data_IF_768636484565
#
_entry.id   IF_768636484565
#
_cell.length_a   1.000
_cell.length_b   1.000
_cell.length_c   1.000
_cell.angle_alpha   90.00
_cell.angle_beta   90.00
_cell.angle_gamma   90.00
#
_symmetry.space_group_name_H-M   'P 1'
#
loop_
_entity.id
_entity.type
_entity.pdbx_description
1 polymer ?
#
# COMPACT_ATOMS: atom_id res chain seq x y z
N UNK A 1 -19.76 -16.32 26.93
CA UNK A 1 -18.57 -16.08 26.23
C UNK A 1 -17.83 -17.37 26.19
N UNK A 2 -17.67 -17.44 25.21
CA UNK A 2 -16.86 -19.09 24.63
C UNK A 2 -15.61 -18.28 24.02
N UNK A 3 -14.91 -18.42 24.49
CA UNK A 3 -13.38 -18.08 23.70
C UNK A 3 -13.09 -18.99 22.79
N UNK A 4 -13.00 -18.61 21.17
CA UNK A 4 -11.91 -19.47 20.83
C UNK A 4 -10.97 -19.59 21.07
N UNK A 5 -11.21 -21.19 21.55
CA UNK A 5 -9.28 -21.72 21.34
C UNK A 5 -8.73 -21.35 20.08
N UNK A 6 -7.29 -21.17 20.99
CA UNK A 6 -5.96 -20.86 19.57
C UNK A 6 -6.19 -21.74 18.50
N UNK A 7 -7.00 -22.96 18.69
CA UNK A 7 -6.71 -23.81 17.08
C UNK A 7 -7.85 -24.04 16.12
N UNK A 8 -8.53 -23.26 16.75
CA UNK A 8 -9.80 -22.48 15.56
C UNK A 8 -9.43 -21.68 14.43
N UNK A 9 -8.42 -20.48 15.43
CA UNK A 9 -7.93 -19.70 14.47
C UNK A 9 -7.01 -20.17 13.23
N UNK A 10 -6.73 -21.40 13.80
CA UNK A 10 -5.56 -21.66 12.60
C UNK A 10 -6.14 -22.66 11.63
N UNK A 11 -7.40 -23.45 11.52
CA UNK A 11 -8.62 -23.35 10.69
C UNK A 11 -8.98 -22.16 9.72
N UNK A 12 -8.99 -21.49 10.53
CA UNK A 12 -9.53 -20.12 9.57
C UNK A 12 -8.50 -19.97 8.44
N UNK A 13 -6.88 -20.76 8.81
CA UNK A 13 -5.95 -19.77 7.54
C UNK A 13 -6.08 -20.55 6.48
N UNK A 14 -6.67 -21.94 6.76
CA UNK A 14 -6.48 -22.77 5.65
C UNK A 14 -7.72 -22.31 4.67
N UNK A 15 -8.91 -21.87 5.14
CA UNK A 15 -9.90 -22.03 4.16
C UNK A 15 -9.91 -20.42 3.73
N UNK A 16 -9.20 -19.34 3.71
CA UNK A 16 -9.39 -18.55 3.52
C UNK A 16 -8.95 -18.11 2.63
N UNK A 17 -7.28 -19.37 1.92
CA UNK A 17 -6.71 -18.78 0.75
C UNK A 17 -7.42 -19.66 -0.84
N UNK A 18 -8.17 -19.60 -0.61
CA UNK A 18 -8.70 -21.22 -1.44
C UNK A 18 -10.42 -20.86 -1.76
N UNK A 19 -10.46 -19.96 -3.62
CA UNK A 19 -11.67 -19.62 -3.90
C UNK A 19 -12.49 -20.88 -4.11
N UNK A 20 -11.89 -22.22 -4.32
CA UNK A 20 -12.76 -22.79 -4.41
C UNK A 20 -13.51 -23.79 -3.10
N UNK A 21 -13.27 -23.35 -2.56
CA UNK A 21 -13.91 -24.25 -0.67
C UNK A 21 -14.72 -23.11 -0.13
N UNK A 22 -15.47 -22.26 -0.76
CA UNK A 22 -15.93 -21.37 0.26
C UNK A 22 -17.74 -22.57 0.07
N UNK A 23 -17.71 -22.94 1.47
CA UNK A 23 -19.04 -24.05 1.77
C UNK A 23 -20.24 -23.58 1.37
N UNK A 24 -20.84 -24.60 0.46
CA UNK A 24 -22.48 -23.93 -0.18
C UNK A 24 -23.35 -23.46 0.80
N UNK A 25 -23.52 -23.46 2.04
CA UNK A 25 -23.77 -23.89 3.36
C UNK A 25 -23.29 -21.80 4.59
N UNK A 26 -22.19 -21.17 3.66
CA UNK A 26 -22.30 -19.81 3.99
C UNK A 26 -23.15 -19.07 4.15
N UNK A 27 -23.64 -18.95 5.67
CA UNK A 27 -24.67 -18.00 6.25
C UNK A 27 -24.09 -16.62 5.61
N UNK A 28 -24.95 -16.37 4.42
CA UNK A 28 -25.30 -14.69 3.24
C UNK A 28 -25.41 -13.73 4.43
N UNK A 29 -25.98 -14.10 5.67
CA UNK A 29 -26.44 -13.25 6.71
C UNK A 29 -25.86 -11.90 6.94
N UNK A 30 -24.36 -12.20 6.21
CA UNK A 30 -23.36 -11.09 6.45
C UNK A 30 -22.51 -11.08 8.19
N UNK A 31 -21.68 -10.27 8.15
CA UNK A 31 -20.69 -10.77 9.36
C UNK A 31 -21.48 -10.39 10.54
N UNK A 32 -21.41 -11.07 11.93
CA UNK A 32 -21.58 -11.24 13.18
C UNK A 32 -21.93 -9.83 13.80
N UNK A 33 -22.69 -8.71 14.23
CA UNK A 33 -22.26 -7.38 14.81
C UNK A 33 -20.85 -7.24 15.56
N UNK A 34 -20.50 -8.23 16.22
CA UNK A 34 -19.32 -8.23 17.27
C UNK A 34 -18.04 -8.61 16.23
N UNK A 35 -18.25 -8.39 14.85
CA UNK A 35 -16.85 -8.23 14.04
C UNK A 35 -16.58 -6.63 13.18
N UNK A 36 -17.82 -5.83 13.48
CA UNK A 36 -17.34 -4.54 13.33
C UNK A 36 -17.01 -3.99 14.41
N UNK A 37 -16.63 -4.13 15.38
CA UNK A 37 -16.19 -3.25 16.54
C UNK A 37 -15.14 -4.51 17.12
N UNK A 38 -14.55 -5.65 16.82
CA UNK A 38 -13.46 -5.97 17.57
C UNK A 38 -12.29 -5.81 17.25
N UNK A 39 -11.18 -5.35 18.26
CA UNK A 39 -10.01 -4.71 17.98
C UNK A 39 -9.20 -6.09 17.82
N UNK A 40 -9.48 -7.05 18.17
CA UNK A 40 -8.72 -8.07 17.97
C UNK A 40 -8.93 -8.81 16.51
N UNK A 41 -9.85 -8.71 15.86
CA UNK A 41 -10.45 -9.04 14.30
C UNK A 41 -9.71 -7.90 13.47
N UNK A 42 -9.40 -6.92 14.45
CA UNK A 42 -9.14 -6.03 13.04
C UNK A 42 -7.76 -6.07 13.47
N UNK A 43 -7.40 -6.21 13.99
CA UNK A 43 -5.41 -6.71 14.51
C UNK A 43 -5.11 -7.83 14.00
N UNK A 44 -5.99 -8.77 13.20
CA UNK A 44 -5.95 -9.67 12.12
C UNK A 44 -6.02 -9.31 11.14
N UNK A 45 -6.89 -8.99 10.72
CA UNK A 45 -7.20 -7.94 8.99
C UNK A 45 -5.98 -7.31 8.80
N UNK A 46 -5.54 -6.53 9.84
CA UNK A 46 -4.60 -5.70 9.54
C UNK A 46 -3.01 -6.48 9.15
N UNK A 47 -3.33 -7.49 9.60
CA UNK A 47 -1.80 -8.47 9.25
C UNK A 47 -1.76 -9.35 8.51
N UNK A 48 -3.34 -9.86 8.07
CA UNK A 48 -3.35 -11.06 6.80
C UNK A 48 -3.81 -10.40 5.83
N UNK A 49 -4.70 -9.50 6.26
CA UNK A 49 -5.43 -8.48 4.83
C UNK A 49 -4.43 -7.05 3.91
N UNK A 50 -4.44 -6.01 4.79
CA UNK A 50 -4.25 -5.34 4.57
C UNK A 50 -2.96 -5.20 3.92
N UNK A 51 -1.55 -5.89 4.96
CA UNK A 51 -0.22 -5.93 4.97
C UNK A 51 0.08 -7.18 3.99
N UNK A 52 -0.55 -7.93 3.63
CA UNK A 52 -0.18 -9.12 2.90
C UNK A 52 -0.16 -9.21 1.67
N UNK A 53 -2.02 -8.51 1.38
CA UNK A 53 -2.28 -8.37 -0.07
C UNK A 53 -2.05 -7.22 -0.59
N UNK A 54 -2.19 -6.99 -2.30
CA UNK A 54 -2.39 -5.85 -2.97
C UNK A 54 -3.25 -5.07 -2.69
N UNK A 55 -2.91 -3.52 -2.20
CA UNK A 55 -3.60 -2.59 -2.44
C UNK A 55 -3.41 -1.66 -3.45
N UNK A 56 -5.06 -1.03 -4.13
CA UNK A 56 -4.47 -0.46 -5.09
C UNK A 56 -4.33 0.84 -4.48
N UNK A 57 -3.11 1.75 -5.15
CA UNK A 57 -3.02 3.27 -4.90
C UNK A 57 -3.57 4.39 -6.02
N UNK A 58 -3.34 3.87 -7.35
CA UNK A 58 -4.24 4.68 -8.85
C UNK A 58 -3.85 4.47 -9.68
N UNK A 59 -3.51 5.45 -10.52
CA UNK A 59 -3.11 4.76 -11.90
C UNK A 59 -1.75 5.50 -12.31
N UNK A 60 -0.98 5.16 -13.31
CA UNK A 60 -0.04 5.45 -13.87
C UNK A 60 0.21 6.89 -14.25
N UNK A 61 -0.64 7.24 -15.14
CA UNK A 61 -1.31 8.66 -15.60
C UNK A 61 -1.60 9.47 -14.72
N UNK A 62 -1.69 9.43 -13.29
CA UNK A 62 -1.60 10.65 -12.54
C UNK A 62 -0.33 10.80 -11.79
N UNK A 63 0.94 10.06 -12.38
CA UNK A 63 1.96 10.25 -12.06
C UNK A 63 2.29 10.75 -13.77
N UNK A 64 2.20 12.02 -14.21
CA UNK A 64 2.54 12.31 -14.92
C UNK A 64 3.94 12.89 -15.46
N UNK A 65 4.60 13.61 -14.20
CA UNK A 65 5.64 14.32 -14.43
C UNK A 65 7.28 13.25 -13.42
N UNK A 66 8.27 13.70 -14.03
CA UNK A 66 9.18 12.93 -12.70
C UNK A 66 8.61 13.78 -11.57
N UNK A 67 8.99 13.11 -10.73
CA UNK A 67 8.68 13.49 -9.31
C UNK A 67 7.14 13.79 -8.49
N UNK A 68 6.33 13.33 -9.50
CA UNK A 68 4.84 13.17 -9.10
C UNK A 68 4.93 12.09 -8.65
N UNK A 69 3.97 12.26 -7.60
CA UNK A 69 4.16 10.65 -5.99
C UNK A 69 2.19 11.03 -6.32
N UNK A 70 1.79 9.69 -5.13
CA UNK A 70 0.88 9.44 -4.68
C UNK A 70 1.35 9.14 -3.36
N UNK A 71 0.35 8.89 -2.48
CA UNK A 71 0.34 8.24 -0.75
C UNK A 71 -0.83 7.03 -1.17
N UNK A 72 -0.70 6.52 -0.08
CA UNK A 72 -1.45 5.39 0.85
C UNK A 72 -1.74 4.94 1.30
N UNK A 73 -2.51 6.11 2.93
CA UNK A 73 -2.78 5.18 4.17
C UNK A 73 -3.70 3.99 4.42
N UNK A 74 -3.35 2.72 4.66
CA UNK A 74 -4.33 1.98 5.24
C UNK A 74 -3.90 0.94 6.41
N UNK A 75 -4.73 0.83 7.23
CA UNK A 75 -4.72 0.19 8.67
C UNK A 75 -3.26 0.43 9.18
N UNK A 76 -2.83 1.38 9.34
CA UNK A 76 -1.80 2.56 9.37
C UNK A 76 -0.22 1.77 8.90
N UNK A 77 -0.21 1.39 7.91
CA UNK A 77 0.80 1.43 6.71
C UNK A 77 0.46 2.70 6.40
N UNK A 78 1.91 3.04 5.67
CA UNK A 78 1.72 4.42 4.72
C UNK A 78 2.72 3.91 3.64
N UNK A 79 1.91 3.95 2.37
CA UNK A 79 3.16 3.67 1.15
C UNK A 79 3.06 5.39 0.24
N UNK A 80 4.19 5.46 -0.78
CA UNK A 80 4.76 6.11 -1.51
C UNK A 80 5.18 5.52 -2.56
N UNK A 81 4.19 5.77 -3.50
CA UNK A 81 4.78 6.03 -5.31
C UNK A 81 5.03 7.05 -5.54
N UNK A 82 5.95 6.53 -5.94
CA UNK A 82 6.95 7.78 -7.08
C UNK A 82 7.56 7.98 -8.32
N UNK A 83 7.41 8.61 -9.33
CA UNK A 83 8.33 9.00 -10.97
C UNK A 83 9.28 9.13 -10.47
N UNK A 84 9.97 8.03 -10.97
CA UNK A 84 11.71 8.87 -10.40
C UNK A 84 12.16 9.25 -12.74
N UNK A 85 13.70 10.12 -12.53
CA UNK A 85 13.61 10.66 -13.62
C UNK A 85 14.20 9.93 -14.63
N UNK A 86 14.36 8.49 -14.17
CA UNK A 86 14.53 7.42 -15.56
C UNK A 86 13.40 7.07 -15.65
N UNK A 87 11.86 7.78 -15.79
CA UNK A 87 10.96 6.93 -15.94
C UNK A 87 10.15 5.93 -14.76
N UNK A 88 11.01 5.48 -14.34
CA UNK A 88 10.30 4.14 -13.74
C UNK A 88 10.01 4.61 -12.26
N UNK A 89 8.49 4.08 -12.13
CA UNK A 89 7.32 4.38 -10.76
C UNK A 89 8.19 3.35 -10.09
N UNK A 90 8.19 3.54 -8.45
CA UNK A 90 9.03 2.71 -7.64
C UNK A 90 7.74 3.00 -6.17
N UNK A 91 8.25 2.14 -5.56
CA UNK A 91 6.92 2.10 -4.52
C UNK A 91 7.81 2.18 -2.83
N UNK A 92 7.25 2.89 -1.94
CA UNK A 92 8.39 3.06 -0.66
C UNK A 92 7.55 3.04 0.50
N UNK A 93 7.89 2.69 2.03
CA UNK A 93 7.49 3.01 2.74
C UNK A 93 7.52 4.73 3.21
N UNK A 94 6.50 5.30 3.18
CA UNK A 94 6.47 6.67 3.29
C UNK A 94 6.38 6.95 4.45
N UNK A 95 8.24 6.57 5.03
CA UNK A 95 8.60 6.83 6.33
C UNK A 95 9.88 7.13 6.52
N UNK A 96 10.03 8.12 6.94
CA UNK A 96 11.66 8.55 6.82
C UNK A 96 12.46 7.49 8.09
N UNK A 97 13.87 7.37 7.52
CA UNK A 97 14.63 6.16 8.36
C UNK A 97 15.27 6.75 9.47
N UNK A 98 15.13 8.33 9.65
CA UNK A 98 15.38 9.00 11.18
C UNK A 98 14.66 8.62 12.08
N UNK A 99 13.21 8.44 11.80
CA UNK A 99 12.16 8.59 13.36
C UNK A 99 10.73 8.32 12.89
N UNK A 100 10.92 7.66 11.84
CA UNK A 100 9.31 6.97 11.51
C UNK A 100 8.41 8.47 11.14
N UNK A 101 8.57 9.86 10.70
CA UNK A 101 8.13 10.85 10.33
C UNK A 101 7.89 10.86 9.01
N UNK A 102 6.33 11.04 8.65
CA UNK A 102 6.00 10.61 7.13
C UNK A 102 6.80 11.95 5.97
N UNK A 103 7.97 11.51 4.68
CA UNK A 103 8.55 11.77 3.90
C UNK A 103 7.24 12.59 3.20
N UNK A 104 6.49 12.71 2.70
CA UNK A 104 5.95 13.01 1.82
C UNK A 104 4.42 13.43 2.41
N UNK A 105 3.82 14.63 3.41
CA UNK A 105 2.43 14.77 3.96
C UNK A 105 1.53 14.29 3.13
N UNK A 106 0.99 15.02 1.67
CA UNK A 106 0.12 15.06 0.87
C UNK A 106 -0.82 13.69 0.76
N UNK A 107 -1.36 13.63 -0.18
CA UNK A 107 -1.96 12.30 -0.70
C UNK A 107 -1.83 13.01 -1.88
N UNK A 108 -1.27 13.11 -2.72
CA UNK A 108 -0.95 13.56 -4.20
C UNK A 108 0.20 15.14 -4.07
N UNK A 109 0.99 14.83 -4.97
CA UNK A 109 1.95 16.14 -5.37
C UNK A 109 3.21 15.66 -6.05
N UNK A 110 3.86 16.72 -6.29
CA UNK A 110 5.52 16.47 -6.96
C UNK A 110 6.82 17.04 -5.57
N UNK A 111 7.74 15.98 -5.91
CA UNK A 111 9.21 16.51 -5.66
C UNK A 111 9.94 16.62 -6.64
N UNK A 112 10.27 17.68 -6.82
CA UNK A 112 11.27 18.42 -8.08
C UNK A 112 12.83 17.61 -8.24
N UNK A 113 13.71 17.44 -7.48
CA UNK A 113 14.64 16.43 -7.43
C UNK A 113 14.93 15.57 -6.49
N UNK A 114 14.14 15.51 -5.71
CA UNK A 114 14.28 14.93 -3.97
C UNK A 114 13.40 15.03 -3.24
N UNK A 115 13.05 14.04 -2.22
CA UNK A 115 11.79 14.00 -1.33
C UNK A 115 13.13 14.38 0.09
N UNK A 116 12.44 15.79 0.49
CA UNK A 116 13.07 15.86 2.15
C UNK A 116 11.97 16.15 3.36
N UNK A 117 12.71 14.90 4.15
CA UNK A 117 11.00 15.01 5.30
C UNK A 117 11.29 16.03 5.71
N UNK A 118 10.04 16.65 6.14
CA UNK A 118 9.59 17.85 6.83
C UNK A 118 10.44 18.02 7.97
N UNK A 119 10.45 16.96 8.95
CA UNK A 119 10.62 16.86 10.56
C UNK A 119 12.11 17.78 10.86
N UNK A 120 13.27 16.57 9.83
CA UNK A 120 14.68 17.10 10.33
C UNK A 120 15.59 17.05 8.76
N UNK A 121 15.04 17.24 8.04
CA UNK A 121 15.70 17.38 6.70
C UNK A 121 16.86 16.67 6.30
N UNK A 122 16.38 15.03 6.49
CA UNK A 122 16.94 14.17 5.75
C UNK A 122 16.03 14.06 4.72
N UNK A 123 17.42 13.86 3.07
CA UNK A 123 16.96 13.86 1.99
C UNK A 123 16.87 12.60 1.32
N UNK A 124 15.84 12.15 0.76
CA UNK A 124 16.09 10.99 -0.15
C UNK A 124 16.02 11.49 -2.06
N UNK A 125 16.54 10.61 -2.65
CA UNK A 125 16.42 10.46 -4.23
C UNK A 125 15.09 9.91 -4.62
N UNK A 126 14.89 10.45 -5.63
CA UNK A 126 13.39 9.62 -5.97
C UNK A 126 13.28 8.58 -6.43
N UNK A 127 14.86 7.53 -6.13
CA UNK A 127 14.97 6.51 -6.31
C UNK A 127 14.86 5.83 -4.87
N UNK A 128 14.62 6.27 -3.79
CA UNK A 128 14.60 5.99 -2.29
C UNK A 128 15.92 6.25 -2.10
N UNK A 129 17.11 6.09 -2.95
CA UNK A 129 18.64 6.53 -1.85
C UNK A 129 18.44 7.56 -0.65
N UNK A 130 19.50 7.23 0.28
CA UNK A 130 19.97 8.33 0.88
C UNK A 130 21.00 9.38 0.10
N UNK A 131 20.35 10.80 -0.06
CA UNK A 131 21.19 11.93 -0.53
C UNK A 131 21.60 12.87 0.74
N UNK A 132 21.06 13.07 1.51
CA UNK A 132 21.56 14.06 2.87
C UNK A 132 21.07 13.88 3.65
N UNK A 133 22.07 13.85 5.11
CA UNK A 133 21.51 13.44 6.30
C UNK A 133 21.79 14.72 7.29
N UNK A 134 21.14 15.52 7.51
CA UNK A 134 20.88 16.49 8.03
C UNK A 134 21.85 16.33 9.43
N UNK A 135 23.02 17.20 9.67
CA UNK A 135 23.58 17.43 11.34
C UNK A 135 24.25 15.68 11.53
N UNK A 136 24.89 15.64 10.38
CA UNK A 136 25.37 14.10 10.21
C UNK A 136 26.78 13.86 11.22
N UNK A 137 27.52 15.05 11.59
CA UNK A 137 28.39 14.81 12.30
C UNK A 137 27.59 14.82 13.84
N UNK A 138 26.23 14.86 14.02
CA UNK A 138 26.10 14.20 15.16
C UNK A 138 25.35 12.75 15.51
N UNK A 139 25.94 11.82 14.32
CA UNK A 139 25.64 10.65 14.18
C UNK A 139 26.83 9.54 14.43
N UNK A 140 26.56 8.16 14.81
CA UNK A 140 27.48 7.61 14.66
C UNK A 140 28.02 7.36 13.09
N UNK A 141 29.02 6.78 12.71
CA UNK A 141 29.64 6.35 11.48
C UNK A 141 28.42 5.55 11.08
N UNK A 142 27.63 5.69 9.82
CA UNK A 142 26.59 4.85 9.72
C UNK A 142 26.91 4.94 8.10
N UNK A 143 26.59 4.00 7.77
CA UNK A 143 26.19 3.39 6.09
C UNK A 143 25.08 4.03 5.43
N UNK A 144 25.52 4.80 4.22
CA UNK A 144 24.15 6.08 4.13
C UNK A 144 23.58 4.68 3.18
N UNK A 145 24.11 3.62 2.72
CA UNK A 145 23.52 2.65 0.97
C UNK A 145 22.33 1.93 1.93
N UNK A 146 22.57 2.21 3.73
CA UNK A 146 21.53 1.32 4.57
C UNK A 146 20.79 2.32 4.93
N UNK A 147 20.22 3.28 4.52
CA UNK A 147 19.50 4.64 5.20
C UNK A 147 17.98 4.94 4.33
N UNK A 148 18.28 4.28 3.17
CA UNK A 148 17.64 4.64 2.05
C UNK A 148 15.94 4.66 2.23
N UNK A 149 15.14 5.29 1.85
CA UNK A 149 13.76 4.55 2.03
C UNK A 149 13.40 2.65 1.40
N UNK A 150 12.68 2.17 3.16
CA UNK A 150 12.25 0.78 2.66
C UNK A 150 11.73 0.70 1.31
N UNK A 151 11.76 -0.07 0.66
CA UNK A 151 11.31 -0.71 -0.74
C UNK A 151 9.38 -1.23 -0.43
N UNK A 152 8.84 -0.96 -1.25
CA UNK A 152 7.68 -2.12 -1.12
C UNK A 152 7.46 -2.75 -2.34
N UNK A 153 6.87 -3.93 -2.55
CA UNK A 153 6.34 -4.36 -3.60
C UNK A 153 5.52 -3.95 -4.35
N UNK A 154 5.37 -3.94 -5.58
CA UNK A 154 4.51 -3.21 -6.38
C UNK A 154 4.93 -3.72 -7.74
N UNK A 155 3.22 -3.84 -8.24
CA UNK A 155 2.96 -4.70 -9.19
C UNK A 155 1.87 -3.34 -10.41
N UNK A 156 1.57 -3.10 -11.40
CA UNK A 156 1.32 -2.75 -12.70
C UNK A 156 0.35 -3.40 -13.55
N UNK A 157 -0.70 -3.05 -13.31
CA UNK A 157 -2.15 -3.89 -14.29
C UNK A 157 -2.80 -3.24 -15.12
N UNK A 158 -2.81 -2.59 -16.41
CA UNK A 158 -3.52 -2.55 -16.85
C UNK A 158 -3.62 -0.77 -16.38
N UNK A 159 -2.31 -0.38 -15.90
CA UNK A 159 -1.94 0.84 -15.51
C UNK A 159 -2.15 1.04 -14.35
N UNK A 160 -2.97 0.46 -13.86
CA UNK A 160 -3.68 0.35 -12.05
C UNK A 160 -2.33 0.00 -10.81
N UNK A 161 -1.73 0.35 -10.45
CA UNK A 161 -0.72 0.43 -9.34
C UNK A 161 -1.29 -0.49 -8.10
N UNK A 162 -0.55 -1.27 -7.58
CA UNK A 162 -0.46 -2.20 -6.60
C UNK A 162 1.00 -2.18 -5.51
N UNK A 163 0.20 -1.91 -4.52
CA UNK A 163 1.57 -2.34 -3.43
C UNK A 163 0.82 -3.13 -2.62
N UNK A 164 2.32 -3.76 -1.75
CA UNK A 164 1.95 -5.04 -1.10
C UNK A 164 3.04 -4.43 0.32
N UNK A 165 2.66 -4.27 1.47
CA UNK A 165 3.46 -3.74 2.40
C UNK A 165 4.13 -4.75 3.55
N UNK A 166 4.41 -6.03 3.19
CA UNK A 166 4.72 -7.41 3.83
C UNK A 166 4.86 -8.13 3.07
N UNK A 167 5.91 -8.66 2.73
CA UNK A 167 6.48 -9.93 1.64
C UNK A 167 5.12 -11.21 2.23
N UNK A 168 5.07 -11.72 1.14
CA UNK A 168 4.02 -12.95 1.11
C UNK A 168 3.75 -13.79 0.38
N UNK A 169 3.46 -15.02 0.34
CA UNK A 169 3.25 -16.05 -0.78
C UNK A 169 1.88 -15.39 -1.98
N UNK A 170 1.54 -14.13 -1.55
CA UNK A 170 0.11 -14.47 -2.69
C UNK A 170 0.33 -14.15 -3.69
N UNK A 171 -0.26 -14.24 -4.79
CA UNK A 171 0.01 -14.62 -6.07
C UNK A 171 -0.09 -13.04 -6.83
N UNK A 172 0.84 -13.31 -8.00
CA UNK A 172 0.67 -11.58 -8.74
C UNK A 172 -0.48 -10.91 -8.67
N UNK A 173 -0.57 -9.57 -8.69
CA UNK A 173 -1.95 -8.83 -9.44
C UNK A 173 -2.63 -9.97 -10.95
N UNK A 174 -1.97 -9.85 -11.41
CA UNK A 174 -2.16 -9.68 -12.79
C UNK A 174 -2.68 -12.02 -12.75
N UNK A 175 -2.16 -12.78 -11.80
CA UNK A 175 -2.62 -14.01 -11.67
C UNK A 175 -4.02 -13.97 -11.05
N UNK A 176 -3.88 -12.85 -9.98
CA UNK A 176 -5.56 -12.73 -9.19
C UNK A 176 -6.58 -12.45 -10.21
N UNK A 177 -6.19 -11.35 -10.87
CA UNK A 177 -6.80 -10.11 -12.22
C UNK A 177 -7.49 -10.91 -13.10
N UNK A 178 -6.83 -12.08 -13.39
CA UNK A 178 -7.13 -12.47 -14.93
C UNK A 178 -8.03 -13.49 -15.02
N UNK A 179 -8.97 -13.72 -14.07
CA UNK A 179 -10.47 -14.24 -14.36
C UNK A 179 -11.71 -13.07 -14.67
N UNK A 180 -10.78 -11.30 -14.78
CA UNK A 180 -11.70 -10.40 -15.08
C UNK A 180 -11.40 -9.82 -16.59
N UNK A 181 -10.07 -10.31 -17.25
CA UNK A 181 -9.32 -9.91 -18.47
C UNK A 181 -10.25 -9.71 -19.51
N UNK A 182 -11.48 -11.11 -19.41
CA UNK A 182 -12.35 -10.76 -20.54
C UNK A 182 -13.94 -9.86 -20.24
N UNK A 183 -13.92 -9.36 -19.44
CA UNK A 183 -14.55 -7.87 -18.69
C UNK A 183 -14.00 -7.00 -19.15
N UNK A 184 -13.08 -6.79 -19.16
CA UNK A 184 -11.75 -5.32 -19.31
C UNK A 184 -11.31 -5.46 -20.71
N UNK A 185 -11.60 -6.23 -21.53
CA UNK A 185 -10.64 -6.34 -22.66
C UNK A 185 -10.79 -5.23 -23.85
N UNK A 186 -12.11 -5.26 -23.68
CA UNK A 186 -13.02 -3.91 -24.76
C UNK A 186 -12.66 -2.64 -24.32
N UNK A 187 -11.90 -2.08 -22.73
CA UNK A 187 -11.64 -1.16 -22.57
C UNK A 187 -10.00 -0.84 -22.46
N UNK A 188 -9.85 0.66 -22.83
CA UNK A 188 -8.54 0.85 -23.14
C UNK A 188 -8.04 1.62 -21.62
N UNK A 189 -8.23 1.22 -20.40
CA UNK A 189 -7.58 1.27 -18.81
C UNK A 189 -6.37 1.91 -19.38
N UNK A 190 -5.30 1.49 -19.90
CA UNK A 190 -3.81 1.77 -19.76
C UNK A 190 -4.07 3.40 -20.01
N UNK A 191 -4.63 3.77 -21.14
CA UNK A 191 -5.13 5.22 -21.39
C UNK A 191 -6.00 6.39 -20.59
N UNK A 192 -6.82 5.39 -19.52
CA UNK A 192 -7.50 6.34 -18.79
C UNK A 192 -6.73 7.05 -17.92
N UNK A 193 -7.47 8.65 -18.38
CA UNK A 193 -7.04 9.68 -17.05
C UNK A 193 -7.55 9.81 -16.28
N UNK A 194 -7.26 10.01 -15.02
CA UNK A 194 -8.61 10.87 -13.64
C UNK A 194 -9.14 11.78 -13.93
N UNK A 195 -10.69 12.15 -13.73
CA UNK A 195 -11.09 13.19 -13.93
C UNK A 195 -11.60 13.84 -12.81
N UNK A 196 -10.82 14.86 -12.31
CA UNK A 196 -10.24 15.58 -10.94
C UNK A 196 -11.61 15.69 -10.46
N UNK A 197 -12.81 16.62 -11.10
CA UNK A 197 -13.84 16.97 -10.84
C UNK A 197 -14.79 15.71 -10.14
N UNK A 198 -14.60 14.36 -10.50
CA UNK A 198 -15.46 13.64 -10.01
C UNK A 198 -14.50 12.64 -9.07
N UNK A 199 -13.54 12.93 -8.36
CA UNK A 199 -12.72 12.79 -7.24
C UNK A 199 -13.81 13.00 -5.58
N UNK A 200 -14.67 12.02 -5.22
CA UNK A 200 -15.10 12.20 -3.69
C UNK A 200 -14.71 11.85 -2.84
N UNK A 201 -14.48 11.95 -1.83
CA UNK A 201 -14.15 11.33 -0.22
C UNK A 201 -15.20 11.79 0.61
N UNK A 202 -15.34 11.31 1.44
CA UNK A 202 -15.93 11.29 3.01
C UNK A 202 -15.75 10.69 3.96
N UNK A 203 -15.73 10.74 5.26
CA UNK A 203 -14.96 10.13 6.33
C UNK A 203 -16.31 9.80 6.89
N UNK A 204 -16.58 9.01 7.33
CA UNK A 204 -18.08 8.19 7.44
C UNK A 204 -17.77 7.32 9.21
N UNK A 205 -18.26 7.55 10.21
CA UNK A 205 -18.52 6.83 11.30
C UNK A 205 -18.80 5.71 11.52
N UNK A 206 -18.31 4.95 10.93
CA UNK A 206 -18.57 3.35 10.48
C UNK A 206 -17.15 2.51 10.17
N UNK A 207 -17.48 1.31 10.77
CA UNK A 207 -16.43 0.25 10.70
C UNK A 207 -16.72 -0.22 8.82
N UNK A 208 -15.47 -0.64 8.17
CA UNK A 208 -15.58 -1.05 6.59
C UNK A 208 -15.92 -2.40 6.72
#
# INVERSE_FOLDING_TARGET
MNFIRRGEACLMKETICNDSNIPFEWDRTGLPGWAYFSEELFSLEKELLFRQHWQLVGHVNTLRDVGSYLTLDIANERGLVIKGPDGKIRAFHNLCRHRGSRVVPDEKGKCNKSIVCPYHGWTYGLDGSTRGIARKETFPKMDRDMLGLIPLEMEIWYGFIFVKFKKSPQPSVKEVMARFDHEIEDYDLETMIPVPESEWSEIIDVNW
#
